data_IF_667745828327
#
_entry.id   IF_667745828327
#
_cell.length_a   1.000
_cell.length_b   1.000
_cell.length_c   1.000
_cell.angle_alpha   90.00
_cell.angle_beta   90.00
_cell.angle_gamma   90.00
#
_symmetry.space_group_name_H-M   'P 1'
#
loop_
_entity.id
_entity.type
_entity.pdbx_description
1 polymer ?
#
# COMPACT_ATOMS: atom_id res chain seq x y z
N UNK A 1 17.08 22.76 3.18
CA UNK A 1 17.35 22.06 4.30
C UNK A 1 16.79 20.57 3.90
N UNK A 2 17.50 19.79 4.23
CA UNK A 2 16.84 18.36 3.98
C UNK A 2 15.86 18.02 5.06
N UNK A 3 14.43 17.53 4.71
CA UNK A 3 13.55 17.05 6.24
C UNK A 3 14.90 15.70 6.37
N UNK A 4 14.71 15.81 7.92
CA UNK A 4 15.37 14.53 8.80
C UNK A 4 14.03 12.95 8.26
N UNK A 5 15.15 12.58 8.05
CA UNK A 5 14.67 11.25 7.21
C UNK A 5 14.09 10.71 8.98
N UNK A 6 12.60 10.56 8.31
CA UNK A 6 11.95 8.95 9.46
C UNK A 6 12.87 8.09 9.73
N UNK A 7 13.21 8.01 11.22
CA UNK A 7 13.93 6.38 11.47
C UNK A 7 13.34 4.85 11.04
N UNK A 8 13.96 4.03 10.78
CA UNK A 8 13.58 2.49 10.53
C UNK A 8 12.04 2.12 11.57
N UNK A 9 13.15 2.23 12.53
CA UNK A 9 12.30 1.85 13.95
C UNK A 9 11.05 2.85 14.14
N UNK A 10 9.91 2.49 13.89
CA UNK A 10 8.77 3.13 14.41
C UNK A 10 7.90 4.05 13.64
N UNK A 11 7.78 4.03 12.64
CA UNK A 11 6.60 4.75 11.34
C UNK A 11 5.92 3.86 11.18
N UNK A 12 4.94 4.38 12.32
CA UNK A 12 3.21 4.44 12.09
C UNK A 12 2.40 5.59 11.93
N UNK A 13 1.84 5.64 11.13
CA UNK A 13 0.38 6.31 11.12
C UNK A 13 -0.47 6.07 10.98
N UNK A 14 -1.45 7.02 11.72
CA UNK A 14 -2.66 6.56 12.39
C UNK A 14 -3.62 7.16 12.01
N UNK A 15 -4.51 6.28 11.89
CA UNK A 15 -6.46 6.75 11.18
C UNK A 15 -6.95 6.28 12.38
N UNK A 16 -8.19 6.81 12.40
CA UNK A 16 -9.17 6.10 13.78
C UNK A 16 -9.84 5.04 13.68
N UNK A 17 -9.47 4.31 12.47
CA UNK A 17 -9.74 2.66 13.15
C UNK A 17 -8.68 1.62 12.61
N UNK A 18 -7.72 2.74 11.65
CA UNK A 18 -6.54 1.86 11.07
C UNK A 18 -5.32 2.33 11.57
N UNK A 19 -4.19 1.12 11.73
CA UNK A 19 -2.73 1.98 11.70
C UNK A 19 -1.82 1.46 10.32
N UNK A 20 -1.49 2.32 9.91
CA UNK A 20 -0.36 1.65 9.10
C UNK A 20 0.90 1.82 8.98
N UNK A 21 1.94 0.48 8.95
CA UNK A 21 3.08 0.26 9.75
C UNK A 21 3.67 -0.35 8.61
N UNK A 22 5.23 -0.42 8.26
CA UNK A 22 5.65 -1.33 7.14
C UNK A 22 5.73 -2.71 8.14
N UNK A 23 5.42 -3.37 7.25
CA UNK A 23 5.31 -5.02 7.36
C UNK A 23 6.71 -5.76 7.87
N UNK A 24 6.83 -6.33 8.56
CA UNK A 24 8.21 -7.08 9.05
C UNK A 24 8.39 -8.32 8.86
N UNK A 25 9.44 -9.34 9.30
CA UNK A 25 8.95 -10.57 8.85
C UNK A 25 8.55 -11.26 9.81
N UNK A 26 7.98 -11.43 11.19
CA UNK A 26 7.23 -11.82 11.62
C UNK A 26 5.86 -12.13 11.82
N UNK A 27 5.28 -10.64 10.16
CA UNK A 27 4.05 -10.42 10.33
C UNK A 27 3.52 -11.62 9.37
N UNK A 28 4.47 -12.70 8.61
CA UNK A 28 4.77 -13.83 7.88
C UNK A 28 3.53 -14.51 7.56
N UNK A 29 2.92 -14.94 8.82
CA UNK A 29 1.94 -16.00 9.53
C UNK A 29 0.40 -15.33 8.67
N UNK A 30 0.36 -14.10 9.57
CA UNK A 30 -0.90 -12.81 9.62
C UNK A 30 -1.15 -13.06 8.02
N UNK A 31 0.05 -12.64 7.32
CA UNK A 31 0.29 -12.02 5.65
C UNK A 31 -0.37 -13.09 4.83
N UNK A 32 0.78 -13.94 5.03
CA UNK A 32 0.42 -15.58 3.85
C UNK A 32 -1.23 -15.95 4.33
N UNK A 33 -1.65 -15.73 5.42
CA UNK A 33 -3.27 -16.32 5.61
C UNK A 33 -4.02 -15.50 4.46
N UNK A 34 -4.24 -14.19 5.08
CA UNK A 34 -5.24 -13.31 4.54
C UNK A 34 -4.81 -13.29 2.63
N UNK A 35 -3.04 -13.16 2.32
CA UNK A 35 -3.42 -13.85 0.97
C UNK A 35 -3.66 -14.60 0.21
N UNK A 36 -3.98 -15.81 0.41
CA UNK A 36 -4.03 -17.12 0.08
C UNK A 36 -5.75 -17.15 0.17
N UNK A 37 -6.09 -16.79 1.33
CA UNK A 37 -7.60 -17.13 1.25
C UNK A 37 -8.53 -15.71 0.62
N UNK A 38 -7.82 -15.12 -0.14
CA UNK A 38 -8.17 -13.64 -1.00
C UNK A 38 -7.77 -14.22 -2.40
N UNK A 39 -6.81 -14.79 -2.74
CA UNK A 39 -6.35 -15.34 -3.99
C UNK A 39 -7.11 -15.22 -5.53
N UNK A 40 -8.65 -15.66 -5.13
CA UNK A 40 -9.33 -15.20 -6.51
C UNK A 40 -10.02 -14.14 -6.09
N UNK A 41 -10.10 -13.26 -5.13
CA UNK A 41 -10.36 -11.50 -4.98
C UNK A 41 -8.98 -10.90 -5.54
N UNK A 42 -8.25 -11.39 -5.00
CA UNK A 42 -6.75 -10.06 -5.22
C UNK A 42 -6.18 -10.40 -6.94
N UNK A 43 -6.03 -11.85 -7.50
CA UNK A 43 -4.79 -12.05 -8.54
C UNK A 43 -5.58 -11.78 -9.62
N UNK A 44 -6.99 -11.65 -9.88
CA UNK A 44 -7.37 -10.86 -11.07
C UNK A 44 -7.30 -9.19 -11.31
N UNK A 45 -6.75 -8.62 -10.46
CA UNK A 45 -6.45 -6.95 -10.48
C UNK A 45 -4.75 -7.14 -10.31
N UNK A 46 -4.01 -8.07 -10.49
CA UNK A 46 -2.61 -8.11 -10.33
C UNK A 46 -1.78 -8.43 -11.14
N UNK A 47 -0.26 -7.61 -11.58
CA UNK A 47 0.11 -8.48 -12.46
C UNK A 47 0.43 -9.73 -12.89
N UNK A 48 0.16 -10.82 -13.49
CA UNK A 48 0.33 -12.09 -13.92
C UNK A 48 1.83 -12.27 -13.34
N UNK A 49 2.01 -13.19 -12.41
CA UNK A 49 3.41 -13.54 -11.74
C UNK A 49 4.43 -14.79 -12.60
N UNK A 50 5.57 -14.02 -13.12
CA UNK A 50 6.49 -15.75 -14.07
C UNK A 50 6.56 -16.44 -13.13
N UNK A 51 6.39 -18.07 -13.70
CA UNK A 51 6.22 -18.73 -12.92
C UNK A 51 7.65 -19.08 -12.41
N UNK A 52 8.65 -18.95 -12.58
CA UNK A 52 9.94 -18.90 -11.68
C UNK A 52 10.25 -17.91 -10.77
N UNK A 53 9.41 -16.84 -10.44
CA UNK A 53 9.66 -15.75 -9.34
C UNK A 53 9.32 -16.44 -8.35
N UNK A 54 9.74 -16.93 -7.15
CA UNK A 54 9.91 -17.08 -5.55
C UNK A 54 8.50 -16.73 -5.37
N UNK A 55 7.44 -17.13 -4.06
CA UNK A 55 6.40 -16.90 -4.07
C UNK A 55 6.83 -16.58 -2.41
N UNK A 56 6.24 -15.51 -2.13
CA UNK A 56 6.49 -14.90 -1.00
C UNK A 56 5.47 -15.40 0.12
N UNK A 57 4.09 -15.26 -0.73
CA UNK A 57 2.86 -16.23 0.00
C UNK A 57 2.99 -17.57 0.73
N UNK A 58 4.12 -18.38 0.27
CA UNK A 58 4.11 -19.78 0.45
C UNK A 58 5.82 -19.71 1.53
N UNK A 59 6.52 -19.35 1.26
CA UNK A 59 7.96 -19.00 1.80
C UNK A 59 8.43 -17.92 2.51
N UNK A 60 8.48 -18.31 4.08
CA UNK A 60 8.93 -17.07 4.69
C UNK A 60 10.04 -15.99 4.26
N UNK A 61 11.04 -16.81 3.47
CA UNK A 61 13.04 -16.09 3.60
C UNK A 61 12.25 -15.26 2.46
N UNK A 62 11.65 -15.82 1.29
CA UNK A 62 11.17 -14.69 0.15
C UNK A 62 10.10 -13.80 0.95
N UNK A 63 9.37 -13.63 2.01
CA UNK A 63 8.90 -12.96 2.46
C UNK A 63 10.01 -11.92 3.17
N UNK A 64 10.76 -12.59 4.33
CA UNK A 64 11.62 -11.78 4.90
C UNK A 64 12.50 -10.87 3.91
N UNK A 65 12.67 -11.53 2.86
CA UNK A 65 13.82 -10.66 1.63
C UNK A 65 12.85 -9.81 1.13
N UNK A 66 11.51 -9.53 0.71
CA UNK A 66 10.73 -8.64 0.56
C UNK A 66 10.55 -7.59 1.17
N UNK A 67 10.29 -7.25 2.63
CA UNK A 67 10.49 -6.91 4.25
C UNK A 67 11.52 -6.22 4.02
N UNK A 68 12.83 -6.89 4.02
CA UNK A 68 14.29 -6.33 3.90
C UNK A 68 14.45 -4.81 2.38
N UNK A 69 13.71 -5.77 1.40
CA UNK A 69 13.98 -4.58 0.18
C UNK A 69 13.07 -3.66 0.44
N UNK A 70 11.74 -3.30 0.81
CA UNK A 70 10.80 -2.78 0.67
C UNK A 70 11.00 -1.12 1.96
N UNK A 71 12.21 -1.98 3.26
CA UNK A 71 12.88 -0.95 3.98
C UNK A 71 14.06 -0.37 3.47
N UNK A 72 14.73 -0.56 2.17
CA UNK A 72 15.83 -0.33 1.65
C UNK A 72 15.23 0.79 1.05
N UNK A 73 14.11 1.05 0.22
CA UNK A 73 12.85 1.92 -0.76
C UNK A 73 12.79 2.96 0.24
N UNK A 74 12.54 2.44 1.49
CA UNK A 74 11.79 3.46 2.25
C UNK A 74 13.01 4.61 2.82
N UNK A 75 14.24 3.88 3.00
CA UNK A 75 15.61 4.40 3.71
C UNK A 75 16.01 5.31 2.06
N UNK A 76 15.73 5.01 0.91
CA UNK A 76 16.39 5.88 0.11
C UNK A 76 15.22 6.94 -0.48
N UNK A 77 13.97 6.67 -0.11
CA UNK A 77 12.69 7.84 -0.10
C UNK A 77 11.86 7.59 -1.59
N UNK A 78 12.39 6.24 -1.90
CA UNK A 78 11.35 6.13 -3.27
C UNK A 78 10.38 5.20 -3.27
N UNK A 79 10.17 4.63 -2.69
CA UNK A 79 9.11 4.19 -2.01
C UNK A 79 8.50 3.72 -0.56
N UNK A 80 6.97 3.26 -0.29
CA UNK A 80 6.63 3.47 0.95
C UNK A 80 5.84 2.37 0.67
N UNK A 81 5.95 0.94 2.06
CA UNK A 81 4.97 -0.05 1.96
C UNK A 81 4.44 0.04 3.32
N UNK A 82 3.10 -0.20 3.78
CA UNK A 82 2.26 -0.43 4.52
C UNK A 82 1.48 -1.57 4.59
N UNK A 83 1.46 -2.66 5.86
CA UNK A 83 0.29 -3.08 6.44
C UNK A 83 -0.48 -2.25 6.61
N UNK A 84 -1.54 -2.48 6.45
CA UNK A 84 -3.12 -1.90 7.02
C UNK A 84 -3.58 -2.60 8.32
N UNK A 85 -3.22 -2.46 9.52
CA UNK A 85 -3.94 -2.72 10.92
C UNK A 85 -5.24 -2.05 11.28
N UNK A 86 -6.41 -3.21 11.51
CA UNK A 86 -7.47 -2.81 12.22
C UNK A 86 -7.54 -3.36 13.24
N UNK A 87 -7.69 -3.25 14.29
CA UNK A 87 -7.98 -4.00 16.07
C UNK A 87 -6.68 -4.73 16.37
N UNK A 88 -5.27 -4.25 15.40
CA UNK A 88 -3.83 -5.05 16.00
C UNK A 88 -4.29 -6.38 15.01
N UNK A 89 -4.76 -6.36 13.95
CA UNK A 89 -4.98 -7.61 13.28
C UNK A 89 -4.93 -7.11 11.33
N UNK A 90 -3.98 -7.62 10.82
CA UNK A 90 -3.29 -7.40 9.61
C UNK A 90 -5.02 -7.40 8.83
N UNK A 91 -4.74 -6.54 7.76
CA UNK A 91 -6.06 -6.64 6.94
C UNK A 91 -5.89 -6.11 5.26
N UNK A 92 -4.48 -6.01 5.00
CA UNK A 92 -4.07 -5.18 3.63
C UNK A 92 -2.91 -4.62 3.59
N UNK A 93 -2.45 -4.09 2.34
CA UNK A 93 -1.57 -3.30 2.35
C UNK A 93 -1.83 -1.91 1.07
N UNK A 94 -1.20 -0.86 1.51
CA UNK A 94 -1.00 0.30 1.21
C UNK A 94 0.35 0.79 0.52
N UNK A 95 0.15 0.94 -0.68
CA UNK A 95 2.05 1.43 -1.11
C UNK A 95 1.71 2.69 -1.86
N UNK A 96 2.55 3.30 -1.57
CA UNK A 96 3.26 4.81 -1.87
C UNK A 96 4.53 4.53 -3.16
N UNK A 97 3.99 4.22 -4.36
CA UNK A 97 5.38 3.57 -5.22
C UNK A 97 5.94 4.96 -6.26
N UNK A 98 6.71 4.76 -6.97
CA UNK A 98 6.64 5.55 -7.96
C UNK A 98 7.52 7.13 -8.05
N UNK A 99 7.74 7.52 -6.75
CA UNK A 99 7.95 8.52 -5.97
C UNK A 99 9.16 9.54 -7.03
N UNK A 100 8.76 10.56 -7.70
CA UNK A 100 9.32 11.01 -8.37
C UNK A 100 9.68 12.24 -7.66
N UNK A 101 10.79 13.22 -7.69
CA UNK A 101 11.50 14.27 -7.02
C UNK A 101 11.34 15.05 -7.80
N UNK A 102 12.07 16.33 -7.85
CA UNK A 102 12.44 17.17 -8.83
C UNK A 102 11.07 18.15 -8.80
N UNK A 103 10.96 18.72 -10.19
CA UNK A 103 9.70 19.39 -10.19
C UNK A 103 7.98 18.68 -10.17
N UNK A 104 8.31 17.29 -10.32
CA UNK A 104 7.69 16.53 -10.71
C UNK A 104 6.37 16.05 -9.19
N UNK A 105 7.47 15.92 -7.86
CA UNK A 105 6.88 16.04 -7.00
C UNK A 105 5.44 15.10 -6.63
N UNK A 106 5.76 13.35 -7.14
CA UNK A 106 4.52 12.92 -7.14
C UNK A 106 4.83 11.29 -7.01
N UNK A 107 3.76 10.81 -6.68
CA UNK A 107 3.79 9.36 -6.33
C UNK A 107 2.57 8.53 -6.59
N UNK A 108 2.32 7.25 -6.99
CA UNK A 108 1.47 6.28 -7.44
C UNK A 108 0.78 5.55 -5.90
N UNK A 109 -0.15 5.32 -5.76
CA UNK A 109 -0.63 4.71 -4.50
C UNK A 109 -1.41 3.24 -5.38
N UNK A 110 -0.99 2.39 -4.82
CA UNK A 110 -1.63 0.63 -4.90
C UNK A 110 -2.11 0.06 -3.52
N UNK A 111 -2.79 -0.35 -3.59
CA UNK A 111 -3.63 -0.81 -2.62
C UNK A 111 -3.91 -2.22 -2.75
N UNK A 112 -4.48 -2.93 -1.53
CA UNK A 112 -5.47 -4.14 -1.91
C UNK A 112 -5.98 -4.22 -0.13
N UNK A 113 -7.42 -4.78 0.01
CA UNK A 113 -7.56 -5.31 1.77
C UNK A 113 -8.48 -6.77 1.56
N UNK A 114 -8.44 -7.51 2.27
CA UNK A 114 -8.94 -8.74 2.68
C UNK A 114 -10.42 -8.71 2.51
N UNK A 115 -10.98 -8.94 1.56
CA UNK A 115 -12.23 -9.49 1.18
C UNK A 115 -13.25 -9.22 3.01
N UNK A 116 -13.11 -9.88 3.18
CA UNK A 116 -14.09 -9.81 5.11
C UNK A 116 -13.86 -8.49 5.39
N UNK A 117 -12.86 -7.36 5.37
CA UNK A 117 -12.94 -6.33 5.41
C UNK A 117 -13.28 -5.11 4.81
N UNK A 118 -13.91 -5.18 3.30
CA UNK A 118 -14.40 -4.54 2.10
C UNK A 118 -15.63 -4.07 2.50
N UNK A 119 -15.60 -3.32 1.94
CA UNK A 119 -17.08 -2.29 2.27
C UNK A 119 -17.62 -1.67 3.18
N UNK A 120 -16.37 -1.20 4.53
CA UNK A 120 -16.54 -0.89 5.45
C UNK A 120 -15.74 0.66 5.26
N UNK A 121 -15.34 1.40 4.94
CA UNK A 121 -14.68 2.36 4.19
C UNK A 121 -13.13 2.14 5.20
N UNK A 122 -12.64 1.05 5.37
CA UNK A 122 -11.39 1.45 6.07
C UNK A 122 -10.27 1.11 5.26
N UNK A 123 -10.43 0.67 3.72
CA UNK A 123 -9.38 1.46 2.22
C UNK A 123 -9.44 2.97 2.49
N UNK A 124 -10.65 3.51 2.26
CA UNK A 124 -10.85 4.96 1.89
C UNK A 124 -10.22 5.74 2.95
N UNK A 125 -10.49 5.37 4.62
CA UNK A 125 -9.63 5.82 5.89
C UNK A 125 -8.01 5.45 5.77
N UNK A 126 -7.57 4.48 4.97
CA UNK A 126 -6.56 4.17 4.61
C UNK A 126 -5.39 5.27 3.75
N UNK A 127 -6.23 5.34 2.42
CA UNK A 127 -5.49 6.49 1.74
C UNK A 127 -5.94 7.54 2.57
N UNK A 128 -6.55 8.69 3.18
CA UNK A 128 -6.85 9.96 3.44
C UNK A 128 -5.35 9.69 4.69
N UNK A 129 -5.31 8.82 5.54
CA UNK A 129 -3.83 8.97 6.22
C UNK A 129 -2.44 8.93 5.51
N UNK A 130 -2.08 8.38 4.55
CA UNK A 130 -1.32 7.86 3.37
C UNK A 130 -1.22 9.50 2.69
N UNK A 131 -2.17 10.05 2.23
CA UNK A 131 -2.49 10.99 1.91
C UNK A 131 -2.15 12.18 2.30
N UNK A 132 -2.61 12.19 3.84
CA UNK A 132 -1.56 13.42 5.04
C UNK A 132 -0.48 12.86 4.79
N UNK A 133 0.24 11.72 5.39
CA UNK A 133 1.52 11.82 4.79
C UNK A 133 2.61 12.12 4.36
N UNK A 134 1.87 11.41 2.94
CA UNK A 134 2.29 12.14 1.76
C UNK A 134 2.75 13.35 1.25
N UNK A 135 1.11 14.66 1.85
CA UNK A 135 1.67 15.97 1.39
C UNK A 135 2.31 16.35 2.23
N UNK A 136 2.31 16.16 3.42
CA UNK A 136 2.85 16.80 4.91
C UNK A 136 4.24 16.59 5.28
N UNK A 137 4.41 15.37 5.67
CA UNK A 137 5.99 15.19 5.49
C UNK A 137 6.63 14.63 4.65
N UNK A 138 6.64 13.99 3.36
CA UNK A 138 7.06 13.99 2.41
C UNK A 138 7.04 14.82 0.94
N UNK A 139 6.62 16.09 1.37
CA UNK A 139 6.05 17.27 0.25
C UNK A 139 6.05 16.60 -0.82
N UNK A 140 5.22 15.91 -0.91
CA UNK A 140 4.58 15.86 -2.32
C UNK A 140 3.49 16.48 -3.12
N UNK A 141 3.38 16.67 -4.41
CA UNK A 141 2.18 17.74 -4.58
C UNK A 141 1.02 16.86 -5.55
N UNK A 142 1.47 15.56 -5.79
CA UNK A 142 0.23 14.52 -6.62
C UNK A 142 0.78 13.67 -6.15
N UNK A 143 -0.62 13.29 -6.29
CA UNK A 143 -1.05 11.53 -6.00
C UNK A 143 -1.80 10.64 -7.04
N UNK A 144 -1.52 9.68 -7.51
CA UNK A 144 -1.93 9.56 -8.74
C UNK A 144 -2.55 7.82 -8.35
N UNK A 145 -4.03 7.10 -8.27
CA UNK A 145 -4.21 5.98 -7.89
C UNK A 145 -4.86 5.59 -9.64
N UNK A 146 -3.98 4.50 -9.95
CA UNK A 146 -4.08 4.40 -11.41
C UNK A 146 -5.26 3.05 -11.24
N UNK A 147 -6.62 2.47 -11.94
CA UNK A 147 -7.77 1.17 -11.58
C UNK A 147 -7.88 1.07 -12.25
N UNK A 148 -7.83 -0.27 -12.75
CA UNK A 148 -8.06 -1.14 -13.82
C UNK A 148 -10.11 -0.82 -13.69
N UNK A 149 -10.44 -0.25 -15.29
CA UNK A 149 -11.87 0.05 -15.86
C UNK A 149 -13.28 -0.58 -14.97
N UNK A 150 -12.91 -2.08 -15.11
CA UNK A 150 -13.58 -2.89 -14.35
C UNK A 150 -13.80 -3.25 -12.81
N UNK A 151 -12.57 -2.62 -12.34
CA UNK A 151 -12.53 -2.85 -11.01
C UNK A 151 -13.77 -2.16 -9.87
N UNK A 152 -14.75 -1.87 -9.80
CA UNK A 152 -15.58 -1.29 -9.72
C UNK A 152 -15.85 -1.03 -7.80
N UNK A 153 -15.13 -2.26 -7.32
CA UNK A 153 -14.36 -1.79 -5.71
C UNK A 153 -13.71 -1.17 -5.46
N UNK A 154 -12.92 -0.77 -6.19
CA UNK A 154 -11.43 -0.22 -6.18
C UNK A 154 -11.97 1.47 -6.09
N UNK A 155 -12.93 1.60 -7.85
CA UNK A 155 -13.53 2.87 -8.05
C UNK A 155 -14.20 3.44 -7.09
N UNK A 156 -15.28 2.54 -6.14
CA UNK A 156 -15.68 2.84 -5.35
C UNK A 156 -15.03 3.72 -4.24
N UNK A 157 -14.02 2.85 -3.91
CA UNK A 157 -13.05 3.78 -3.03
C UNK A 157 -12.29 5.14 -3.11
N UNK A 158 -12.21 5.20 -4.28
CA UNK A 158 -11.56 6.32 -5.14
C UNK A 158 -12.62 7.77 -4.68
N UNK A 159 -14.15 7.19 -5.72
CA UNK A 159 -15.29 8.16 -5.17
C UNK A 159 -15.66 8.40 -4.00
N UNK A 160 -15.50 7.14 -2.91
CA UNK A 160 -15.73 7.74 -1.60
C UNK A 160 -14.92 9.41 -0.99
N UNK A 161 -13.76 9.37 -1.99
CA UNK A 161 -12.99 10.43 -1.28
C UNK A 161 -12.76 11.93 -2.34
N UNK A 162 -14.03 11.83 -2.75
CA UNK A 162 -14.43 13.13 -3.87
C UNK A 162 -12.87 13.07 -5.23
N UNK A 163 -12.03 12.01 -5.36
CA UNK A 163 -11.02 12.23 -5.58
C UNK A 163 -11.17 12.48 -7.67
N UNK A 164 -10.47 13.37 -7.88
CA UNK A 164 -10.99 13.75 -9.78
C UNK A 164 -10.14 12.40 -10.91
N UNK A 165 -11.15 11.69 -11.44
CA UNK A 165 -11.04 11.26 -12.22
C UNK A 165 -10.45 12.28 -13.52
N UNK A 166 -9.48 11.80 -14.29
CA UNK A 166 -8.58 12.29 -15.13
C UNK A 166 -8.42 11.69 -16.66
N UNK A 167 -9.19 10.16 -16.44
CA UNK A 167 -9.37 9.80 -17.90
C UNK A 167 -8.62 8.05 -17.95
N UNK A 168 -9.07 7.75 -19.11
CA UNK A 168 -8.63 6.33 -18.72
C UNK A 168 -7.52 6.27 -19.73
N UNK A 169 -6.40 5.31 -19.68
CA UNK A 169 -4.70 5.39 -20.54
C UNK A 169 -5.35 4.11 -21.64
N UNK A 170 -5.20 4.63 -22.50
CA UNK A 170 -5.01 3.83 -24.31
C UNK A 170 -4.26 2.91 -24.08
#
# INVERSE_FOLDING_TARGET
MHPARPSSVGLRLYGRRVVLRPLVPQDFNAWSEVRRRNGEWLTQWEPLRLPHHPDPETNREVFAARCGSRDRERLAGSQYAFGIFVDGTFAGELNLNNIVRGAMQSATIGYWIDRARAGRSLMSESIVVLMQFAFEELNLHRLEICIIPRNSNSRRVVEKLDLREEGTAQ
#
